data_IF_989128420182
#
_entry.id   IF_989128420182
#
_cell.length_a   1.000
_cell.length_b   1.000
_cell.length_c   1.000
_cell.angle_alpha   90.00
_cell.angle_beta   90.00
_cell.angle_gamma   90.00
#
_symmetry.space_group_name_H-M   'P 1'
#
loop_
_entity.id
_entity.type
_entity.pdbx_description
1 polymer ?
#
# COMPACT_ATOMS: atom_id res chain seq x y z
N UNK A 1 17.07 15.92 -79.13
CA UNK A 1 15.72 16.31 -77.93
C UNK A 1 15.92 15.47 -77.06
N UNK A 2 17.21 15.96 -75.83
CA UNK A 2 16.89 15.26 -74.60
C UNK A 2 16.56 15.56 -73.78
N UNK A 3 15.60 14.82 -73.17
CA UNK A 3 14.40 15.24 -71.69
C UNK A 3 15.42 14.33 -70.71
N UNK A 4 15.95 15.37 -70.02
CA UNK A 4 16.24 15.08 -68.47
C UNK A 4 14.99 14.96 -67.57
N UNK A 5 15.29 14.00 -67.41
CA UNK A 5 14.45 13.92 -65.59
C UNK A 5 14.89 13.81 -64.15
N UNK A 6 14.14 14.88 -63.81
CA UNK A 6 14.73 15.34 -62.11
C UNK A 6 14.08 14.56 -61.34
N UNK A 7 14.58 13.10 -60.93
CA UNK A 7 14.12 12.25 -59.49
C UNK A 7 14.49 13.48 -58.28
N UNK A 8 13.10 14.10 -57.52
CA UNK A 8 13.29 14.79 -56.61
C UNK A 8 13.03 13.53 -55.42
N UNK A 9 14.02 13.46 -54.67
CA UNK A 9 14.08 12.55 -53.46
C UNK A 9 13.23 13.29 -52.35
N UNK A 10 12.42 13.03 -52.05
CA UNK A 10 11.60 12.84 -50.60
C UNK A 10 12.47 12.78 -49.87
N UNK A 11 13.01 13.46 -48.64
CA UNK A 11 13.98 12.63 -47.32
C UNK A 11 12.48 13.06 -46.23
N UNK A 12 11.87 11.98 -45.67
CA UNK A 12 11.21 12.13 -44.55
C UNK A 12 12.55 11.76 -43.93
N UNK A 13 12.63 12.93 -43.01
CA UNK A 13 13.22 12.73 -41.56
C UNK A 13 11.96 11.99 -40.78
N UNK A 14 12.30 10.82 -40.07
CA UNK A 14 11.62 10.79 -39.14
C UNK A 14 12.56 10.93 -37.93
N UNK A 15 11.73 11.93 -37.39
CA UNK A 15 11.66 12.46 -35.81
C UNK A 15 11.54 11.96 -35.28
N UNK A 16 12.42 10.61 -34.19
CA UNK A 16 12.84 9.92 -33.50
C UNK A 16 12.35 10.80 -32.24
N UNK A 17 11.41 11.23 -31.65
CA UNK A 17 11.60 12.00 -30.09
C UNK A 17 11.74 10.96 -29.26
N UNK A 18 12.94 11.12 -28.88
CA UNK A 18 13.36 9.93 -27.66
C UNK A 18 13.04 10.65 -26.37
N UNK A 19 11.87 9.71 -25.89
CA UNK A 19 11.64 10.23 -24.32
C UNK A 19 12.26 10.65 -23.72
N UNK A 20 12.52 11.53 -22.66
CA UNK A 20 13.29 11.42 -21.55
C UNK A 20 13.49 10.48 -21.08
N UNK A 21 14.18 9.68 -20.30
CA UNK A 21 14.33 8.77 -19.57
C UNK A 21 13.80 9.67 -18.38
N UNK A 22 12.59 8.96 -17.66
CA UNK A 22 11.71 9.73 -16.36
C UNK A 22 13.34 8.38 -15.31
N UNK A 23 14.09 9.94 -15.13
CA UNK A 23 15.50 9.75 -14.24
C UNK A 23 14.62 9.40 -12.75
N UNK A 24 14.27 7.87 -12.93
CA UNK A 24 13.77 7.14 -11.49
C UNK A 24 14.41 8.05 -10.46
N UNK A 25 14.34 8.66 -9.67
CA UNK A 25 14.93 9.13 -8.24
C UNK A 25 14.99 7.82 -7.41
N UNK A 26 16.50 7.75 -7.81
CA UNK A 26 16.52 6.23 -6.55
C UNK A 26 16.91 6.59 -5.30
N UNK A 27 16.07 6.40 -4.25
CA UNK A 27 15.94 6.54 -3.40
C UNK A 27 16.98 5.41 -2.54
N UNK A 28 17.89 6.08 -1.67
CA UNK A 28 18.74 4.66 -0.88
C UNK A 28 18.08 4.28 -0.75
N UNK A 29 18.44 2.96 -0.48
CA UNK A 29 17.68 1.69 0.08
C UNK A 29 17.64 1.96 1.96
N UNK A 30 18.42 2.54 2.56
CA UNK A 30 18.18 2.80 3.66
C UNK A 30 16.55 4.06 3.69
N UNK A 31 16.76 4.72 2.93
CA UNK A 31 15.39 5.88 3.25
C UNK A 31 14.08 5.40 2.80
N UNK A 32 14.08 4.50 1.80
CA UNK A 32 13.03 3.07 1.31
C UNK A 32 12.52 2.64 1.90
N UNK A 33 13.25 2.18 3.03
CA UNK A 33 12.67 1.19 4.09
C UNK A 33 12.51 1.74 5.58
N UNK A 34 12.83 3.18 5.82
CA UNK A 34 12.52 3.50 7.11
C UNK A 34 11.33 3.72 7.67
N UNK A 35 11.02 3.38 8.55
CA UNK A 35 9.47 3.41 8.92
C UNK A 35 9.08 4.72 9.24
N UNK A 36 7.42 5.19 9.34
CA UNK A 36 6.69 6.80 8.81
C UNK A 36 5.75 6.39 9.88
N UNK A 37 4.92 7.71 10.21
CA UNK A 37 3.59 7.75 11.19
C UNK A 37 2.59 6.76 10.39
N UNK A 38 2.48 6.96 9.20
CA UNK A 38 1.69 6.20 8.32
C UNK A 38 1.88 4.70 8.45
N UNK A 39 1.08 3.79 8.38
CA UNK A 39 1.24 2.56 8.64
C UNK A 39 1.90 2.03 6.87
N UNK A 40 2.41 0.90 7.01
CA UNK A 40 3.33 0.05 6.27
C UNK A 40 3.19 -1.66 6.42
N UNK A 41 3.46 -1.87 5.35
CA UNK A 41 4.34 -3.57 5.66
C UNK A 41 2.64 -4.04 6.43
N UNK A 42 1.86 -4.06 5.87
CA UNK A 42 0.26 -4.29 6.33
C UNK A 42 0.10 -5.73 5.83
N UNK A 43 -0.26 -6.40 7.15
CA UNK A 43 0.08 -8.93 7.00
C UNK A 43 -1.31 -8.68 7.06
N UNK A 44 -2.31 -9.43 6.57
CA UNK A 44 -3.27 -9.93 6.73
C UNK A 44 -2.82 -11.50 6.85
N UNK A 45 -3.15 -11.98 8.30
CA UNK A 45 -2.46 -13.36 8.53
C UNK A 45 -3.74 -14.38 9.11
N UNK A 46 -3.57 -15.61 9.74
CA UNK A 46 -4.67 -16.38 10.62
C UNK A 46 -3.94 -16.36 12.21
N UNK A 47 -4.22 -16.51 12.80
CA UNK A 47 -3.45 -16.36 14.30
C UNK A 47 -4.56 -17.28 15.23
N UNK A 48 -6.04 -17.72 14.46
CA UNK A 48 -6.70 -18.86 15.59
C UNK A 48 -7.67 -19.50 14.59
N UNK A 49 -8.57 -19.79 14.71
CA UNK A 49 -9.77 -20.63 13.90
C UNK A 49 -10.01 -19.79 12.74
N UNK A 50 -9.53 -20.09 11.01
CA UNK A 50 -9.71 -19.32 9.84
C UNK A 50 -11.24 -19.38 9.42
N UNK A 51 -12.25 -20.08 10.04
CA UNK A 51 -13.47 -19.91 9.56
C UNK A 51 -14.22 -18.69 10.30
N UNK A 52 -13.82 -18.01 11.38
CA UNK A 52 -14.02 -17.07 12.09
C UNK A 52 -13.37 -15.89 12.79
N UNK A 53 -12.08 -16.30 12.41
CA UNK A 53 -10.85 -14.92 13.19
C UNK A 53 -9.81 -14.95 11.52
N UNK A 54 -9.75 -13.43 11.63
CA UNK A 54 -8.31 -13.29 11.06
C UNK A 54 -7.17 -12.05 11.87
N UNK A 55 -6.57 -11.84 11.48
CA UNK A 55 -5.04 -10.80 12.12
C UNK A 55 -4.38 -10.04 11.10
N UNK A 56 -4.57 -9.31 11.54
CA UNK A 56 -3.85 -7.70 10.59
C UNK A 56 -2.41 -7.56 11.71
N UNK A 57 -1.36 -7.44 10.54
CA UNK A 57 -0.12 -6.66 11.38
C UNK A 57 0.21 -5.54 10.45
N UNK A 58 0.70 -4.53 10.85
CA UNK A 58 1.63 -3.62 10.20
C UNK A 58 2.40 -2.71 11.32
N UNK A 59 2.96 -1.94 10.72
CA UNK A 59 4.34 -1.35 11.37
C UNK A 59 3.83 0.31 10.94
N UNK A 60 4.47 1.34 12.23
CA UNK A 60 4.46 2.63 12.15
C UNK A 60 6.03 2.88 13.09
N UNK A 61 6.43 4.38 12.77
CA UNK A 61 7.57 4.65 13.58
C UNK A 61 7.03 4.82 14.77
N UNK A 62 8.24 5.02 15.57
CA UNK A 62 7.72 5.06 16.97
C UNK A 62 7.10 5.99 17.98
N UNK A 63 6.73 7.04 17.18
CA UNK A 63 5.69 8.15 17.27
C UNK A 63 4.34 8.02 16.94
N UNK A 64 4.01 6.92 17.06
CA UNK A 64 2.42 6.22 17.15
C UNK A 64 2.50 5.08 18.24
N UNK A 65 1.85 5.55 19.54
CA UNK A 65 1.60 4.58 20.21
C UNK A 65 0.89 3.72 20.53
N UNK A 66 -0.04 4.20 19.66
CA UNK A 66 -1.07 3.22 19.68
C UNK A 66 -2.06 3.02 18.16
N UNK A 67 -2.05 1.60 18.07
CA UNK A 67 -2.56 1.14 16.18
C UNK A 67 -3.94 0.98 16.79
N UNK A 68 -4.65 1.55 15.71
CA UNK A 68 -6.32 0.69 15.34
C UNK A 68 -6.35 0.63 14.17
N UNK A 69 -7.18 -0.94 14.20
CA UNK A 69 -8.02 -1.47 12.75
C UNK A 69 -9.49 -1.09 12.99
N UNK A 70 -9.61 -1.03 11.74
CA UNK A 70 -11.68 -0.97 11.38
C UNK A 70 -11.80 -2.24 10.68
N UNK A 71 -12.76 -2.71 10.51
CA UNK A 71 -13.40 -3.83 9.79
C UNK A 71 -14.97 -3.48 9.75
N UNK A 72 -15.34 -3.67 8.50
CA UNK A 72 -16.80 -4.02 7.83
C UNK A 72 -17.02 -4.81 7.14
N UNK A 73 -18.33 -5.37 7.13
CA UNK A 73 -18.58 -6.09 5.99
C UNK A 73 -18.78 -5.18 4.53
N UNK A 74 -18.36 -5.87 3.69
CA UNK A 74 -18.03 -5.16 2.37
C UNK A 74 -19.29 -4.99 1.70
N UNK A 75 -19.33 -3.91 0.75
CA UNK A 75 -20.83 -3.99 0.16
C UNK A 75 -20.23 -3.28 -0.97
N UNK A 76 -20.92 -2.97 -1.56
CA UNK A 76 -20.54 -2.13 -3.55
C UNK A 76 -20.24 -0.67 -3.42
N UNK A 77 -20.98 0.14 -2.41
CA UNK A 77 -20.78 1.39 -2.03
C UNK A 77 -19.66 1.60 -1.11
N UNK A 78 -18.63 1.77 -1.27
CA UNK A 78 -17.69 1.88 -0.22
C UNK A 78 -17.24 2.98 0.62
N UNK A 79 -18.64 3.59 0.19
CA UNK A 79 -19.01 4.81 1.06
C UNK A 79 -19.56 5.00 2.48
N UNK A 80 -20.17 3.88 2.21
CA UNK A 80 -21.37 3.44 3.20
C UNK A 80 -21.01 2.56 4.16
N UNK A 81 -19.78 2.12 4.34
CA UNK A 81 -18.77 1.24 4.93
C UNK A 81 -18.97 1.45 6.92
N UNK A 82 -19.91 0.68 7.64
CA UNK A 82 -19.97 0.38 9.42
C UNK A 82 -18.96 -0.23 9.87
N UNK A 83 -17.93 0.53 10.03
CA UNK A 83 -16.85 -0.60 10.25
C UNK A 83 -17.11 -0.81 12.21
N UNK A 84 -16.05 -1.79 12.89
CA UNK A 84 -16.27 -2.01 14.02
C UNK A 84 -14.79 -1.52 14.30
N UNK A 85 -14.85 -0.90 15.16
CA UNK A 85 -13.09 -0.69 15.31
C UNK A 85 -12.34 -1.69 16.68
N UNK A 86 -11.06 -1.84 16.43
CA UNK A 86 -10.34 -2.44 17.36
C UNK A 86 -8.90 -2.06 17.84
N UNK A 87 -8.75 -1.51 19.09
CA UNK A 87 -7.70 -1.83 19.75
C UNK A 87 -6.41 -2.51 19.55
N UNK A 88 -5.23 -2.22 18.49
CA UNK A 88 -4.48 -3.15 18.60
C UNK A 88 -3.23 -2.82 20.04
N UNK A 89 -2.42 -4.08 19.77
CA UNK A 89 -1.20 -4.68 20.60
C UNK A 89 -0.21 -3.89 20.20
N UNK A 90 0.33 -2.93 20.54
CA UNK A 90 1.82 -2.59 19.89
C UNK A 90 3.39 -3.00 20.82
N UNK A 91 3.93 -3.34 19.78
CA UNK A 91 5.44 -3.76 20.43
C UNK A 91 6.06 -3.37 19.35
N UNK A 92 7.11 -2.20 20.57
CA UNK A 92 8.87 -1.52 20.16
C UNK A 92 9.22 -2.53 19.78
N UNK A 93 9.77 -2.55 18.53
CA UNK A 93 10.92 -3.38 18.05
C UNK A 93 12.27 -2.59 17.28
N UNK A 94 13.17 -2.58 18.40
CA UNK A 94 14.83 -2.10 17.38
C UNK A 94 15.66 -3.35 16.38
N UNK A 95 15.68 -3.12 14.98
CA UNK A 95 16.46 -3.56 13.97
C UNK A 95 18.20 -3.13 14.26
N UNK A 96 19.09 -4.13 13.59
CA UNK A 96 20.08 -3.22 12.98
C UNK A 96 19.88 -1.96 12.10
N UNK A 97 19.24 -1.84 11.69
CA UNK A 97 18.69 -1.05 10.14
C UNK A 97 17.80 0.38 10.78
N UNK A 98 16.94 -0.15 11.77
CA UNK A 98 15.91 1.21 12.19
C UNK A 98 15.18 0.76 13.72
N UNK A 99 14.48 1.45 14.32
CA UNK A 99 13.56 1.03 15.76
C UNK A 99 11.68 1.49 14.39
N UNK A 100 11.00 0.57 15.22
CA UNK A 100 9.35 0.82 14.66
C UNK A 100 8.96 0.33 15.88
N UNK A 101 7.45 0.73 15.61
CA UNK A 101 6.24 0.17 16.67
C UNK A 101 5.85 -0.96 15.57
N UNK A 102 5.37 -1.82 16.02
CA UNK A 102 4.48 -3.18 15.05
C UNK A 102 3.44 -3.47 16.04
N UNK A 103 1.80 -3.15 14.72
CA UNK A 103 0.51 -3.58 15.70
C UNK A 103 0.34 -4.44 15.44
N UNK A 104 -0.90 -5.23 15.86
CA UNK A 104 -1.71 -6.63 15.53
C UNK A 104 -2.95 -6.54 16.49
N UNK A 105 -3.79 -6.92 15.54
CA UNK A 105 -5.20 -7.22 15.68
C UNK A 105 -5.59 -8.52 15.19
N UNK A 106 -6.16 -9.20 16.09
CA UNK A 106 -7.55 -10.41 16.21
C UNK A 106 -8.44 -9.79 15.63
N UNK A 107 -9.39 -9.54 14.32
CA UNK A 107 -10.37 -9.37 14.25
C UNK A 107 -11.21 -11.55 14.74
N UNK A 108 -12.49 -11.02 15.56
CA UNK A 108 -13.16 -12.25 15.69
C UNK A 108 -14.55 -12.36 15.96
N UNK A 109 -15.39 -13.43 15.46
CA UNK A 109 -16.47 -13.64 15.46
C UNK A 109 -17.28 -13.41 14.01
N UNK A 110 -16.24 -13.48 13.02
CA UNK A 110 -16.63 -12.79 11.39
C UNK A 110 -17.43 -14.22 11.25
N UNK A 111 -18.36 -13.58 10.11
CA UNK A 111 -19.26 -14.65 9.59
C UNK A 111 -18.49 -15.46 8.22
N UNK A 112 -18.58 -16.74 8.58
CA UNK A 112 -17.77 -18.04 6.92
C UNK A 112 -18.62 -16.79 6.04
N UNK A 113 -18.17 -17.33 4.44
CA UNK A 113 -18.34 -16.76 3.35
C UNK A 113 -19.09 -15.29 3.18
N UNK A 114 -17.98 -14.21 3.85
CA UNK A 114 -19.01 -13.15 3.72
C UNK A 114 -17.24 -12.33 3.57
N UNK A 115 -17.41 -11.51 2.40
CA UNK A 115 -16.77 -10.63 2.20
C UNK A 115 -16.37 -9.14 3.23
N UNK A 116 -15.09 -9.16 3.44
CA UNK A 116 -15.13 -8.17 4.85
C UNK A 116 -13.87 -6.89 4.07
N UNK A 117 -14.02 -5.74 4.60
CA UNK A 117 -13.47 -4.58 4.04
C UNK A 117 -12.61 -4.17 5.74
N UNK A 118 -11.09 -3.71 5.58
CA UNK A 118 -10.30 -3.72 6.58
C UNK A 118 -9.48 -2.12 6.54
N UNK A 119 -9.17 -1.95 7.39
CA UNK A 119 -7.84 -0.64 7.12
C UNK A 119 -7.53 -0.59 8.30
N UNK A 120 -6.08 -0.07 9.06
CA UNK A 120 -5.58 0.56 10.18
C UNK A 120 -4.76 1.46 10.05
N UNK A 121 -4.83 2.07 11.26
CA UNK A 121 -3.84 3.02 11.13
C UNK A 121 -4.14 3.51 12.67
N UNK A 122 -3.63 4.77 13.24
CA UNK A 122 -3.81 5.58 14.49
C UNK A 122 -4.94 6.06 15.54
N UNK A 123 -6.27 6.01 14.37
CA UNK A 123 -6.91 7.00 14.53
C UNK A 123 -7.64 8.06 13.98
N UNK A 124 -5.97 8.84 13.06
CA UNK A 124 -6.38 9.95 12.79
C UNK A 124 -5.48 9.84 11.16
N UNK A 125 -4.34 8.45 10.67
CA UNK A 125 -3.81 8.20 9.86
C UNK A 125 -4.08 7.04 9.41
N UNK A 126 -4.90 6.91 8.24
CA UNK A 126 -5.03 5.30 7.67
C UNK A 126 -4.87 5.11 6.76
N UNK A 127 -4.75 3.78 6.30
CA UNK A 127 -4.46 2.69 5.10
C UNK A 127 -5.85 3.09 4.27
N UNK A 128 -6.03 2.99 2.56
CA UNK A 128 -6.97 2.53 2.25
C UNK A 128 -7.69 1.11 2.82
N UNK A 129 -8.83 0.86 2.78
CA UNK A 129 -9.45 -0.03 2.71
C UNK A 129 -9.17 -1.55 1.59
N UNK A 130 -9.09 -2.53 2.20
CA UNK A 130 -8.50 -3.54 1.32
C UNK A 130 -9.94 -4.55 1.60
#
# INVERSE_FOLDING_TARGET
MNKIFFYFFLSFGLNIFAHPDSVSKKYSDELAHLPSPLPDRVVLTWNDDPASTQAVNWRTDTSVLKGVAQIAIANSNGRTLNPTEFKAETTYFKSDINEAHYHSVIFRNLKSDTLYAYRVGDGVNWTEYY
#
